data_IF_219964301819
#
_entry.id   IF_219964301819
#
_cell.length_a   1.000
_cell.length_b   1.000
_cell.length_c   1.000
_cell.angle_alpha   90.00
_cell.angle_beta   90.00
_cell.angle_gamma   90.00
#
_symmetry.space_group_name_H-M   'P 1'
#
loop_
_entity.id
_entity.type
_entity.pdbx_description
1 polymer ?
#
# COMPACT_ATOMS: atom_id res chain seq x y z
N UNK A 1 75.13 -64.94 10.23
CA UNK A 1 74.05 -63.91 10.99
C UNK A 1 73.61 -62.79 9.76
N UNK A 2 73.13 -62.55 9.12
CA UNK A 2 72.47 -61.41 8.37
C UNK A 2 71.25 -60.90 8.92
N UNK A 3 71.59 -59.51 9.31
CA UNK A 3 70.57 -58.59 9.91
C UNK A 3 69.94 -58.05 8.69
N UNK A 4 68.49 -57.76 8.16
CA UNK A 4 67.48 -57.29 7.88
C UNK A 4 67.25 -55.96 8.46
N UNK A 5 67.57 -54.97 7.82
CA UNK A 5 67.15 -53.52 8.09
C UNK A 5 65.56 -53.19 7.06
N UNK A 6 64.71 -53.14 7.87
CA UNK A 6 63.82 -53.00 7.07
C UNK A 6 63.11 -51.09 7.72
N UNK A 7 63.31 -50.45 6.28
CA UNK A 7 62.90 -49.42 6.47
C UNK A 7 61.77 -48.48 5.75
N UNK A 8 60.79 -48.17 6.97
CA UNK A 8 59.34 -47.51 7.15
C UNK A 8 59.51 -46.52 6.42
N UNK A 9 58.85 -46.21 4.97
CA UNK A 9 57.99 -45.06 4.41
C UNK A 9 57.15 -44.41 4.95
N UNK A 10 57.35 -43.26 5.77
CA UNK A 10 55.98 -42.28 6.73
C UNK A 10 55.73 -41.89 4.78
N UNK A 11 54.67 -41.93 4.88
CA UNK A 11 53.45 -41.06 3.68
C UNK A 11 53.06 -40.02 4.37
N UNK A 12 53.46 -38.90 4.70
CA UNK A 12 52.54 -37.49 5.16
C UNK A 12 51.86 -37.84 4.02
N UNK A 13 50.21 -37.36 4.54
CA UNK A 13 49.24 -36.84 4.28
C UNK A 13 48.67 -35.32 4.44
N UNK A 14 49.10 -34.47 3.47
CA UNK A 14 48.67 -33.11 3.80
C UNK A 14 47.24 -33.01 3.14
N UNK A 15 46.51 -32.68 3.99
CA UNK A 15 44.91 -32.08 4.05
C UNK A 15 45.15 -31.06 3.49
N UNK A 16 44.49 -30.82 2.60
CA UNK A 16 44.23 -29.57 1.83
C UNK A 16 43.05 -28.93 2.44
N UNK A 17 42.99 -28.17 3.11
CA UNK A 17 41.93 -27.01 3.84
C UNK A 17 41.57 -26.65 2.80
N UNK A 18 40.85 -26.69 2.32
CA UNK A 18 39.72 -25.87 1.06
C UNK A 18 39.17 -24.59 1.90
N UNK A 19 39.94 -23.59 1.67
CA UNK A 19 38.68 -22.29 1.78
C UNK A 19 37.44 -22.18 2.18
N UNK A 20 36.89 -22.26 3.22
CA UNK A 20 35.52 -22.48 3.10
C UNK A 20 35.10 -21.44 2.33
N UNK A 21 34.75 -21.24 1.52
CA UNK A 21 34.10 -20.70 0.17
C UNK A 21 32.72 -19.07 1.66
N UNK A 22 33.15 -18.10 0.93
CA UNK A 22 32.72 -17.19 1.95
C UNK A 22 31.65 -17.00 1.22
N UNK A 23 30.08 -17.35 2.18
CA UNK A 23 28.83 -17.39 2.26
C UNK A 23 29.02 -15.49 1.96
N UNK A 24 28.29 -15.39 0.65
CA UNK A 24 27.97 -13.14 0.56
C UNK A 24 26.98 -13.68 1.67
N UNK A 25 27.22 -11.68 2.51
CA UNK A 25 26.25 -11.52 3.18
C UNK A 25 25.03 -11.39 2.27
N UNK A 26 23.68 -11.68 3.45
CA UNK A 26 22.80 -11.57 2.68
C UNK A 26 22.26 -10.48 2.07
N UNK A 27 21.74 -10.37 1.14
CA UNK A 27 20.98 -9.45 0.47
C UNK A 27 20.20 -8.39 1.61
N UNK A 28 20.65 -6.95 0.95
CA UNK A 28 19.51 -6.44 2.15
C UNK A 28 17.84 -6.42 1.95
N UNK A 29 17.30 -6.45 2.85
CA UNK A 29 15.63 -6.22 2.75
C UNK A 29 15.29 -5.61 1.92
N UNK A 30 14.63 -5.72 0.75
CA UNK A 30 13.94 -4.99 0.09
C UNK A 30 12.79 -4.51 -0.18
N UNK A 31 12.25 -3.60 -0.38
CA UNK A 31 10.74 -3.04 -0.18
C UNK A 31 9.95 -3.87 -1.00
N UNK A 32 8.91 -4.38 -0.44
CA UNK A 32 7.76 -5.01 -0.49
C UNK A 32 6.85 -4.37 -1.33
N UNK A 33 6.09 -4.69 -2.62
CA UNK A 33 5.21 -4.04 -3.06
C UNK A 33 3.95 -4.60 -3.53
N UNK A 34 3.10 -4.73 -3.31
CA UNK A 34 1.71 -5.43 -3.68
C UNK A 34 0.23 -4.41 -4.04
N UNK A 35 0.06 -4.55 -5.04
CA UNK A 35 -1.33 -4.13 -5.97
C UNK A 35 -2.39 -4.75 -5.56
N UNK A 36 -3.08 -3.99 -4.17
CA UNK A 36 -4.37 -4.77 -3.86
C UNK A 36 -5.39 -4.73 -4.46
N UNK A 37 -5.81 -4.06 -5.37
CA UNK A 37 -6.99 -3.37 -6.71
C UNK A 37 -6.23 -2.29 -7.69
N UNK A 38 -6.66 -2.56 -8.32
CA UNK A 38 -6.63 -1.96 -9.68
C UNK A 38 -7.76 -1.82 -10.59
N UNK A 39 -7.83 -0.21 -11.50
CA UNK A 39 -8.74 -0.30 -12.43
C UNK A 39 -8.23 0.93 -13.01
N UNK A 40 -9.29 0.76 -14.40
CA UNK A 40 -9.41 2.44 -15.17
C UNK A 40 -10.36 2.91 -15.28
N UNK A 41 -10.22 3.86 -14.99
CA UNK A 41 -11.29 4.77 -14.82
C UNK A 41 -12.05 5.49 -16.25
N UNK A 42 -13.19 5.52 -16.61
CA UNK A 42 -13.24 5.65 -18.28
C UNK A 42 -13.10 7.07 -18.28
N UNK A 43 -13.57 7.87 -17.34
CA UNK A 43 -13.27 9.13 -18.07
C UNK A 43 -13.29 10.31 -16.90
N UNK A 44 -12.89 11.01 -16.13
CA UNK A 44 -13.29 11.48 -15.00
C UNK A 44 -13.68 12.89 -16.09
N UNK A 45 -14.47 13.57 -15.79
CA UNK A 45 -15.53 14.84 -16.33
C UNK A 45 -15.07 16.16 -15.47
N UNK A 46 -15.52 16.98 -16.07
CA UNK A 46 -15.15 18.78 -15.04
C UNK A 46 -15.89 18.66 -13.86
N UNK A 47 -16.48 17.47 -13.23
CA UNK A 47 -17.36 17.96 -11.42
C UNK A 47 -15.79 17.60 -11.23
N UNK A 48 -15.47 18.55 -9.99
CA UNK A 48 -14.65 18.34 -8.75
C UNK A 48 -14.57 17.21 -7.84
N UNK A 49 -13.70 16.84 -7.90
CA UNK A 49 -13.37 15.42 -7.08
C UNK A 49 -12.75 15.66 -5.71
N UNK A 50 -12.89 14.48 -4.80
CA UNK A 50 -12.28 14.90 -3.66
C UNK A 50 -11.51 13.11 -3.38
N UNK A 51 -10.27 13.21 -2.36
CA UNK A 51 -10.28 11.73 -1.88
C UNK A 51 -10.90 11.54 -0.47
N UNK A 52 -11.66 10.42 0.12
CA UNK A 52 -12.33 10.24 1.26
C UNK A 52 -11.76 8.88 1.38
N UNK A 53 -11.48 8.92 2.92
CA UNK A 53 -11.48 7.56 3.41
C UNK A 53 -12.27 7.61 4.44
N UNK A 54 -12.75 6.17 4.41
CA UNK A 54 -13.79 5.93 5.88
C UNK A 54 -13.03 4.36 6.32
N UNK A 55 -13.88 4.28 7.41
CA UNK A 55 -13.86 2.89 8.42
C UNK A 55 -15.25 2.18 7.99
N UNK A 56 -15.59 1.32 7.80
CA UNK A 56 -16.63 0.02 7.97
C UNK A 56 -16.73 -1.14 8.48
N UNK A 57 -17.64 -0.69 9.59
CA UNK A 57 -17.70 -2.36 10.46
C UNK A 57 -18.93 -2.82 10.25
N UNK A 58 -18.95 -3.92 10.18
CA UNK A 58 -19.76 -4.60 9.76
C UNK A 58 -20.51 -5.93 11.08
N UNK A 59 -21.04 -5.77 11.63
CA UNK A 59 -21.46 -7.13 12.48
C UNK A 59 -21.10 -8.20 11.68
N UNK A 60 -21.00 -9.54 12.87
CA UNK A 60 -20.52 -10.78 12.73
C UNK A 60 -21.79 -11.40 11.90
N UNK A 61 -21.53 -11.66 10.45
CA UNK A 61 -22.60 -12.48 9.71
C UNK A 61 -23.62 -11.22 9.47
N UNK A 62 -23.54 -10.03 9.58
CA UNK A 62 -24.38 -8.99 8.87
C UNK A 62 -23.84 -8.74 7.40
N UNK A 63 -25.16 -8.52 6.99
CA UNK A 63 -25.42 -7.71 5.29
C UNK A 63 -25.18 -6.03 5.51
N UNK A 64 -24.28 -5.86 4.54
CA UNK A 64 -24.57 -3.97 4.82
C UNK A 64 -24.26 -3.70 3.13
N UNK A 65 -25.43 -2.68 2.27
CA UNK A 65 -25.18 -2.17 1.19
C UNK A 65 -24.18 -0.68 1.39
N UNK A 66 -22.88 -1.05 0.21
CA UNK A 66 -22.14 0.23 -0.02
C UNK A 66 -22.38 0.75 -1.34
N UNK A 67 -22.55 2.37 -1.18
CA UNK A 67 -23.24 2.87 -2.44
C UNK A 67 -22.13 2.83 -3.02
N UNK A 68 -22.68 3.14 -4.46
CA UNK A 68 -21.30 2.76 -5.45
C UNK A 68 -21.33 4.45 -6.03
N UNK A 69 -19.98 4.37 -5.42
CA UNK A 69 -18.85 5.63 -5.65
C UNK A 69 -17.71 5.12 -5.99
N UNK A 70 -16.81 5.30 -7.05
CA UNK A 70 -15.52 4.91 -8.27
C UNK A 70 -14.62 5.13 -6.30
N UNK A 71 -13.95 3.61 -6.16
CA UNK A 71 -13.67 3.47 -4.67
C UNK A 71 -12.65 1.96 -4.50
N UNK A 72 -12.04 1.87 -3.85
CA UNK A 72 -11.34 0.51 -3.36
C UNK A 72 -11.59 0.25 -2.13
N UNK A 73 -12.39 -0.72 -1.59
CA UNK A 73 -12.35 -1.25 -0.10
C UNK A 73 -11.16 -2.04 -0.30
N UNK A 74 -10.41 -2.22 1.32
CA UNK A 74 -9.26 -2.77 1.83
C UNK A 74 -9.79 -3.84 3.04
N UNK A 75 -9.86 -5.04 3.44
CA UNK A 75 -10.20 -6.05 4.28
C UNK A 75 -9.01 -5.20 5.28
N UNK A 76 -9.27 -4.85 6.71
CA UNK A 76 -8.52 -4.58 7.71
C UNK A 76 -8.56 -5.71 8.68
N UNK A 77 -9.76 -6.08 9.51
CA UNK A 77 -9.89 -7.20 10.19
C UNK A 77 -11.01 -7.91 9.98
N UNK A 78 -11.07 -9.56 10.43
CA UNK A 78 -12.05 -10.56 9.81
C UNK A 78 -12.37 -10.69 8.77
N UNK A 79 -13.04 -11.13 7.92
CA UNK A 79 -13.41 -11.37 6.76
C UNK A 79 -14.69 -10.44 6.34
N UNK A 80 -14.83 -10.61 4.68
CA UNK A 80 -16.44 -10.40 4.17
C UNK A 80 -16.14 -10.71 2.50
N UNK A 81 -17.47 -11.24 2.34
CA UNK A 81 -17.65 -12.04 1.20
C UNK A 81 -18.60 -10.61 0.74
N UNK A 82 -18.06 -10.33 -0.36
CA UNK A 82 -18.31 -8.81 -1.38
C UNK A 82 -19.19 -9.33 -2.81
N UNK A 83 -20.05 -8.66 -2.53
CA UNK A 83 -20.96 -8.81 -4.22
C UNK A 83 -20.63 -7.95 -4.75
N UNK A 84 -20.33 -7.74 -6.06
CA UNK A 84 -20.34 -6.80 -6.87
C UNK A 84 -20.65 -7.21 -8.55
N UNK A 85 -21.30 -6.51 -8.46
CA UNK A 85 -22.24 -6.86 -10.50
C UNK A 85 -22.45 -7.83 -10.25
N UNK A 86 -22.97 -8.81 -9.46
CA UNK A 86 -23.14 -10.40 -9.55
C UNK A 86 -22.12 -10.99 -8.77
N UNK A 87 -20.75 -10.91 -9.04
CA UNK A 87 -19.94 -11.67 -9.00
C UNK A 87 -19.54 -11.42 -7.27
N UNK A 88 -19.24 -13.03 -6.83
CA UNK A 88 -18.61 -12.38 -5.18
C UNK A 88 -17.53 -13.09 -5.33
N UNK A 89 -16.61 -12.24 -4.17
CA UNK A 89 -14.99 -12.57 -3.99
C UNK A 89 -15.24 -12.42 -2.20
N UNK A 90 -14.33 -13.25 -1.48
CA UNK A 90 -14.12 -13.36 -0.49
C UNK A 90 -13.17 -12.47 0.19
N UNK A 91 -12.84 -11.53 0.90
CA UNK A 91 -11.28 -10.73 1.69
C UNK A 91 -11.21 -11.28 2.59
N UNK A 92 -9.82 -11.28 2.81
CA UNK A 92 -9.31 -11.74 4.13
C UNK A 92 -8.26 -10.64 4.20
N UNK A 93 -7.71 -10.26 5.83
CA UNK A 93 -7.16 -8.95 6.01
C UNK A 93 -5.74 -8.79 4.29
N UNK A 94 -5.40 -7.85 4.03
CA UNK A 94 -4.51 -7.56 2.92
C UNK A 94 -4.72 -7.39 1.95
N UNK A 95 -6.38 -7.89 2.06
CA UNK A 95 -6.60 -7.97 0.44
C UNK A 95 -7.93 -7.25 0.32
N UNK A 96 -8.40 -6.62 -1.54
CA UNK A 96 -9.19 -5.92 -1.42
C UNK A 96 -9.75 -5.51 -2.81
N UNK A 97 -10.79 -5.21 -3.04
CA UNK A 97 -11.31 -4.54 -4.50
C UNK A 97 -11.96 -3.47 -5.35
N UNK A 98 -11.71 -3.11 -6.42
CA UNK A 98 -12.72 -2.09 -6.78
C UNK A 98 -14.14 -2.11 -6.88
N UNK A 99 -14.84 -0.87 -6.37
CA UNK A 99 -16.01 -0.79 -6.10
C UNK A 99 -16.24 0.35 -7.42
N UNK A 100 -16.90 0.08 -8.44
CA UNK A 100 -17.18 1.13 -9.77
C UNK A 100 -18.35 2.07 -8.98
N UNK A 101 -17.93 3.32 -9.35
CA UNK A 101 -19.05 4.54 -8.81
C UNK A 101 -20.96 4.34 -9.77
N UNK A 102 -21.13 3.32 -10.31
CA UNK A 102 -22.49 3.10 -11.16
C UNK A 102 -22.64 1.53 -10.51
N UNK A 103 -22.23 1.05 -9.52
CA UNK A 103 -22.47 -0.59 -9.01
C UNK A 103 -22.88 -0.58 -7.91
N UNK A 104 -23.57 -0.90 -7.12
CA UNK A 104 -23.91 -1.56 -5.66
C UNK A 104 -23.12 -2.67 -5.49
N UNK A 105 -22.31 -2.52 -4.46
CA UNK A 105 -22.01 -3.48 -3.34
C UNK A 105 -22.65 -3.84 -2.17
N UNK A 106 -22.53 -5.05 -1.96
CA UNK A 106 -23.18 -5.90 -0.83
C UNK A 106 -22.08 -6.68 0.14
N UNK A 107 -21.84 -6.33 1.16
CA UNK A 107 -20.76 -6.76 2.04
C UNK A 107 -21.32 -7.65 3.28
N UNK A 108 -20.73 -8.88 3.47
CA UNK A 108 -21.37 -9.90 4.05
C UNK A 108 -19.83 -9.84 5.24
N UNK A 109 -20.26 -9.42 6.38
CA UNK A 109 -18.79 -10.17 7.51
C UNK A 109 -19.38 -11.67 7.92
N UNK A 110 -18.16 -12.18 7.34
CA UNK A 110 -17.89 -13.31 8.22
C UNK A 110 -18.74 -14.01 9.43
N UNK A 111 -18.99 -15.05 9.60
CA UNK A 111 -19.29 -15.39 10.95
C UNK A 111 -18.46 -15.22 12.02
N UNK A 112 -17.36 -15.63 12.06
CA UNK A 112 -15.99 -15.34 12.83
C UNK A 112 -15.92 -13.97 13.83
N UNK A 113 -16.48 -13.27 13.63
CA UNK A 113 -16.21 -11.94 14.25
C UNK A 113 -16.91 -10.63 13.53
N UNK A 114 -16.71 -9.62 13.77
CA UNK A 114 -17.15 -8.50 13.37
C UNK A 114 -15.69 -8.60 12.17
N UNK A 115 -16.54 -7.93 11.16
CA UNK A 115 -15.53 -7.40 9.62
C UNK A 115 -15.34 -5.99 9.91
N UNK A 116 -14.02 -5.19 9.53
CA UNK A 116 -13.79 -3.74 9.07
C UNK A 116 -12.75 -3.82 8.11
N UNK A 117 -13.34 -3.20 7.16
CA UNK A 117 -12.89 -2.24 5.91
C UNK A 117 -12.27 -1.27 6.32
N UNK A 118 -11.46 -0.73 4.96
CA UNK A 118 -11.10 1.00 4.69
C UNK A 118 -11.48 1.16 3.49
N UNK A 119 -12.54 2.05 3.19
CA UNK A 119 -12.88 2.20 1.93
C UNK A 119 -11.79 3.68 1.53
N UNK A 120 -11.72 3.45 0.76
CA UNK A 120 -10.63 4.82 -0.06
C UNK A 120 -11.75 5.10 -1.44
N UNK A 121 -12.09 6.30 -1.15
CA UNK A 121 -12.95 6.55 -2.34
C UNK A 121 -12.10 8.11 -2.85
N UNK A 122 -12.45 8.09 -4.41
CA UNK A 122 -12.67 9.47 -4.94
C UNK A 122 -14.15 9.63 -5.36
N UNK A 123 -14.74 10.63 -4.70
CA UNK A 123 -15.87 11.12 -4.54
C UNK A 123 -15.94 12.62 -5.55
N UNK A 124 -17.25 12.77 -5.62
CA UNK A 124 -17.36 13.98 -6.20
C UNK A 124 -18.10 15.21 -5.45
N UNK A 125 -17.52 16.34 -5.20
CA UNK A 125 -18.60 17.07 -3.84
C UNK A 125 -19.40 17.08 -3.85
N UNK A 126 -20.40 16.38 -4.51
CA UNK A 126 -21.93 15.82 -3.96
C UNK A 126 -22.00 14.74 -3.63
N UNK A 127 -21.16 13.80 -3.52
CA UNK A 127 -21.12 12.64 -3.03
C UNK A 127 -19.97 12.65 -1.89
N UNK A 128 -19.33 13.50 -1.19
CA UNK A 128 -18.79 13.95 0.34
C UNK A 128 -19.95 13.34 1.29
N UNK A 129 -20.70 14.08 1.14
CA UNK A 129 -21.79 13.99 2.36
C UNK A 129 -22.81 13.09 2.39
N UNK A 130 -23.00 12.22 1.17
CA UNK A 130 -23.35 10.79 1.11
C UNK A 130 -23.35 9.60 2.00
N UNK A 131 -24.01 8.95 2.66
CA UNK A 131 -23.40 7.55 3.61
C UNK A 131 -23.00 6.55 2.53
N UNK A 132 -21.84 5.90 2.86
CA UNK A 132 -20.91 4.80 2.44
C UNK A 132 -21.11 3.67 2.63
N UNK A 133 -22.32 2.88 3.71
CA UNK A 133 -23.04 2.45 3.82
C UNK A 133 -23.99 2.32 4.23
N UNK A 134 -24.80 1.35 4.05
CA UNK A 134 -26.39 0.82 4.84
C UNK A 134 -26.10 0.19 6.59
N UNK A 135 -26.98 0.71 7.78
CA UNK A 135 -27.37 0.15 8.48
C UNK A 135 -27.07 -1.76 8.27
N UNK A 136 -26.68 -2.80 9.04
CA UNK A 136 -25.92 -2.32 10.68
C UNK A 136 -24.32 -2.47 10.26
N UNK A 137 -24.03 -1.61 9.06
CA UNK A 137 -22.65 -1.22 9.23
C UNK A 137 -22.51 -0.09 10.13
N UNK A 138 -21.42 0.05 10.71
CA UNK A 138 -21.00 1.42 11.50
C UNK A 138 -19.92 1.72 10.35
N UNK A 139 -19.96 3.43 9.76
CA UNK A 139 -19.08 4.06 9.27
C UNK A 139 -18.75 4.78 9.63
N UNK A 140 -17.44 5.20 9.47
CA UNK A 140 -16.95 6.72 10.39
C UNK A 140 -15.77 6.80 9.16
N UNK A 141 -15.56 8.35 9.12
CA UNK A 141 -15.01 8.80 8.35
C UNK A 141 -13.48 9.16 8.94
N UNK A 142 -12.84 8.76 8.28
CA UNK A 142 -11.60 8.85 8.93
C UNK A 142 -10.43 10.34 8.43
N UNK A 143 -10.98 10.89 7.28
CA UNK A 143 -9.92 11.53 6.45
C UNK A 143 -11.15 11.76 5.25
N UNK A 144 -10.63 13.58 4.59
CA UNK A 144 -11.13 14.11 3.30
C UNK A 144 -9.78 15.10 3.07
N UNK A 145 -9.98 15.28 1.74
CA UNK A 145 -9.51 16.69 1.10
C UNK A 145 -10.41 17.56 1.83
N UNK A 146 -9.40 18.73 2.17
CA UNK A 146 -10.95 20.46 2.39
C UNK A 146 -10.98 21.00 1.16
N UNK A 147 -10.21 21.03 -0.38
CA UNK A 147 -10.49 21.23 -1.05
C UNK A 147 -10.53 20.01 -2.36
N UNK A 148 -11.15 20.26 -3.70
CA UNK A 148 -10.79 19.64 -4.74
C UNK A 148 -9.43 18.70 -4.76
N UNK A 149 -9.24 17.70 -5.70
CA UNK A 149 -7.76 17.73 -6.19
C UNK A 149 -7.47 18.26 -7.37
N UNK A 150 -6.63 19.52 -7.11
CA UNK A 150 -6.48 20.23 -8.06
C UNK A 150 -5.62 19.66 -8.98
N UNK A 151 -5.69 20.37 -10.16
CA UNK A 151 -5.29 19.48 -11.56
C UNK A 151 -5.47 18.33 -11.85
N UNK A 152 -6.55 17.62 -11.70
CA UNK A 152 -7.01 16.64 -12.50
C UNK A 152 -7.97 17.23 -13.48
N UNK A 153 -7.13 16.87 -14.58
CA UNK A 153 -8.12 17.06 -15.72
C UNK A 153 -9.48 16.54 -16.22
N UNK A 154 -10.15 16.58 -16.92
CA UNK A 154 -10.87 15.64 -17.52
C UNK A 154 -10.19 14.91 -18.27
N UNK A 155 -10.69 13.36 -18.16
CA UNK A 155 -10.00 12.31 -18.80
C UNK A 155 -9.83 11.15 -18.52
N UNK A 156 -8.82 10.22 -19.13
CA UNK A 156 -8.69 8.94 -18.28
C UNK A 156 -7.87 8.84 -17.43
N UNK A 157 -8.33 8.06 -15.89
CA UNK A 157 -6.97 7.40 -14.76
C UNK A 157 -7.36 6.24 -14.70
N UNK A 158 -5.83 5.75 -14.42
CA UNK A 158 -6.30 4.52 -13.46
C UNK A 158 -5.79 4.89 -12.42
N UNK A 159 -6.62 3.95 -11.42
CA UNK A 159 -6.93 4.48 -10.17
C UNK A 159 -6.51 2.99 -9.44
N UNK A 160 -5.78 2.83 -8.58
CA UNK A 160 -5.29 1.78 -7.69
C UNK A 160 -5.06 2.08 -6.13
N UNK A 161 -5.20 0.54 -5.28
CA UNK A 161 -4.27 0.78 -4.17
C UNK A 161 -3.30 -0.46 -4.04
N UNK A 162 -2.03 0.32 -3.35
CA UNK A 162 -1.30 -0.38 -3.39
C UNK A 162 -0.64 -0.15 -1.75
N UNK A 163 -0.25 -2.36 -1.12
CA UNK A 163 0.50 -1.72 -0.22
C UNK A 163 2.02 -1.77 -0.01
N UNK A 164 3.00 -0.91 0.25
CA UNK A 164 3.68 -1.35 0.66
C UNK A 164 4.74 -1.01 1.72
N UNK A 165 5.66 -1.98 2.11
CA UNK A 165 6.32 -2.19 3.22
C UNK A 165 7.90 -2.10 2.93
N UNK A 166 8.23 -1.28 4.06
CA UNK A 166 9.72 -0.83 4.16
C UNK A 166 9.95 -1.85 4.83
N UNK A 167 11.94 -2.37 4.77
CA UNK A 167 12.28 -3.30 5.99
C UNK A 167 12.65 -1.88 7.00
N UNK A 168 12.71 -2.73 8.60
CA UNK A 168 13.47 -1.92 9.16
C UNK A 168 14.78 -1.40 8.95
N UNK A 169 15.19 0.17 9.60
CA UNK A 169 16.27 0.69 8.94
C UNK A 169 16.57 1.41 7.46
N UNK A 170 15.50 0.82 6.95
CA UNK A 170 15.77 1.76 5.47
C UNK A 170 15.57 2.87 5.41
N UNK A 171 17.26 3.64 4.46
CA UNK A 171 17.03 5.04 4.04
C UNK A 171 16.27 5.39 3.16
N UNK A 172 15.75 6.35 3.51
CA UNK A 172 15.16 7.57 2.14
C UNK A 172 15.07 7.34 0.64
N UNK A 173 14.16 6.97 0.16
CA UNK A 173 14.52 6.68 -0.87
C UNK A 173 14.69 8.30 -1.72
N UNK A 174 14.64 8.11 -3.21
CA UNK A 174 15.20 9.24 -4.42
C UNK A 174 14.20 10.18 -4.07
N UNK A 175 14.49 11.82 -4.12
CA UNK A 175 13.66 12.36 -4.15
C UNK A 175 12.26 11.92 -5.71
N UNK A 176 11.26 12.28 -5.42
CA UNK A 176 9.77 11.74 -6.47
C UNK A 176 8.71 12.78 -6.20
N UNK A 177 8.07 12.36 -7.45
CA UNK A 177 6.33 13.59 -7.27
C UNK A 177 5.90 12.46 -7.60
N UNK A 178 4.92 12.58 -7.54
CA UNK A 178 3.08 12.51 -8.09
C UNK A 178 2.96 12.42 -9.73
N UNK A 179 2.54 11.80 -10.53
CA UNK A 179 1.94 11.87 -11.91
C UNK A 179 0.73 12.56 -11.47
N UNK A 180 -0.26 12.40 -10.99
CA UNK A 180 -1.73 12.57 -10.46
C UNK A 180 -1.53 12.98 -8.75
N UNK A 181 -2.81 12.59 -8.41
CA UNK A 181 -2.44 12.84 -6.44
C UNK A 181 -2.40 10.65 -6.38
N UNK A 182 -2.12 11.01 -4.37
CA UNK A 182 -2.29 10.33 -3.87
C UNK A 182 -2.47 10.51 -2.85
N UNK A 183 -3.31 9.66 -1.87
CA UNK A 183 -3.60 9.27 -0.63
C UNK A 183 -2.91 8.21 0.44
N UNK A 184 -2.18 8.27 1.61
CA UNK A 184 -1.48 7.29 1.89
C UNK A 184 -2.39 6.92 3.35
N UNK A 185 -2.10 6.08 3.68
CA UNK A 185 -2.53 5.26 5.03
C UNK A 185 -1.27 4.50 5.38
N UNK A 186 -0.80 5.17 6.70
CA UNK A 186 0.04 4.06 7.56
C UNK A 186 -0.87 2.94 8.26
N UNK A 187 -0.92 1.62 7.68
CA UNK A 187 -1.27 0.49 8.33
C UNK A 187 -0.37 0.33 9.93
N UNK A 188 0.98 -0.16 9.79
CA UNK A 188 2.16 -0.16 10.92
C UNK A 188 3.17 -0.03 10.85
N UNK A 189 3.78 0.34 11.88
CA UNK A 189 4.96 1.07 12.26
C UNK A 189 5.14 2.48 12.33
N UNK A 190 5.93 2.66 11.98
CA UNK A 190 6.48 4.52 12.22
C UNK A 190 7.29 4.64 10.20
N UNK A 191 6.72 5.62 10.04
CA UNK A 191 7.90 6.18 8.91
C UNK A 191 8.25 7.39 8.93
N UNK A 192 9.31 7.63 8.08
CA UNK A 192 9.99 9.19 8.28
C UNK A 192 9.23 10.05 6.74
N UNK A 193 8.67 11.08 6.43
CA UNK A 193 8.22 11.55 5.29
C UNK A 193 8.62 12.84 5.12
N UNK A 194 9.64 12.91 4.48
CA UNK A 194 10.46 14.31 4.06
C UNK A 194 9.70 15.31 2.83
N UNK A 195 9.50 16.46 2.96
CA UNK A 195 8.45 17.41 2.08
C UNK A 195 9.54 18.15 2.23
N UNK A 196 9.96 19.44 0.88
CA UNK A 196 10.76 20.54 1.12
C UNK A 196 11.89 20.60 2.05
N UNK A 197 12.23 19.08 2.15
CA UNK A 197 13.93 18.95 2.89
C UNK A 197 13.16 19.33 4.43
N UNK A 198 12.14 19.23 5.07
CA UNK A 198 11.53 18.44 6.73
C UNK A 198 10.94 17.35 6.44
N UNK A 199 11.49 16.87 7.22
CA UNK A 199 11.49 15.48 8.01
C UNK A 199 10.04 15.07 8.97
N UNK A 200 8.77 14.53 8.90
CA UNK A 200 8.34 14.69 9.84
C UNK A 200 7.67 12.70 9.86
N UNK A 201 7.59 12.12 11.74
CA UNK A 201 7.41 10.71 11.88
C UNK A 201 6.36 10.77 11.47
N UNK A 202 5.31 9.76 10.77
CA UNK A 202 3.98 9.29 10.29
C UNK A 202 3.66 8.10 11.01
N UNK A 203 3.24 7.62 12.13
CA UNK A 203 2.80 6.58 12.68
C UNK A 203 1.58 6.42 12.25
N UNK A 204 1.02 4.80 12.84
CA UNK A 204 0.04 3.84 12.39
C UNK A 204 -0.98 4.96 12.90
N UNK A 205 -2.45 4.89 11.56
CA UNK A 205 -3.85 5.87 11.56
C UNK A 205 -3.29 6.86 10.84
N UNK A 206 -1.75 7.27 10.40
CA UNK A 206 -1.89 8.48 9.51
C UNK A 206 -2.29 8.79 8.37
N UNK A 207 -3.05 9.84 8.29
CA UNK A 207 -3.24 9.82 6.54
C UNK A 207 -2.58 11.06 6.36
N UNK A 208 -1.53 11.00 5.19
CA UNK A 208 -1.20 12.12 3.89
C UNK A 208 -1.75 12.05 2.49
N UNK A 209 -1.61 13.22 2.70
CA UNK A 209 -1.99 13.57 0.95
C UNK A 209 -1.07 14.10 0.27
N UNK A 210 -0.78 13.66 -0.94
CA UNK A 210 0.29 14.59 -1.72
C UNK A 210 -0.57 14.63 -3.37
N UNK A 211 -0.59 15.84 -3.46
CA UNK A 211 -0.82 17.12 -4.40
C UNK A 211 -0.36 15.77 -5.51
N UNK A 212 -0.95 16.41 -6.79
CA UNK A 212 0.26 16.49 -8.21
C UNK A 212 1.83 17.47 -7.95
N UNK A 213 2.64 16.84 -8.84
CA UNK A 213 3.84 17.28 -8.76
C UNK A 213 4.65 17.40 -7.18
N UNK A 214 4.25 17.34 -6.08
CA UNK A 214 4.61 17.73 -4.68
C UNK A 214 5.90 16.82 -4.69
N UNK A 215 7.02 17.14 -4.47
CA UNK A 215 8.38 16.46 -4.77
C UNK A 215 8.62 15.82 -2.95
N UNK A 216 8.76 14.68 -2.78
CA UNK A 216 8.86 14.10 -1.03
C UNK A 216 9.85 12.52 -1.43
N UNK A 217 9.58 12.20 -0.02
CA UNK A 217 10.56 11.14 0.37
C UNK A 217 9.93 10.50 1.18
N UNK A 218 10.09 9.26 1.29
CA UNK A 218 9.55 8.11 2.74
C UNK A 218 11.02 7.42 2.46
N UNK A 219 11.07 6.80 4.26
CA UNK A 219 12.16 6.38 4.80
C UNK A 219 11.52 5.28 6.09
N UNK A 220 12.08 4.43 6.48
CA UNK A 220 12.17 3.81 7.57
C UNK A 220 13.72 3.63 8.53
N UNK A 221 13.39 4.54 9.60
CA UNK A 221 14.31 4.70 10.12
C UNK A 221 14.32 3.83 11.70
N UNK A 222 13.00 3.48 11.84
CA UNK A 222 12.34 2.47 12.67
C UNK A 222 13.30 1.21 12.55
N UNK A 223 13.45 0.31 13.63
CA UNK A 223 13.96 -0.89 14.10
C UNK A 223 12.73 -2.15 13.59
N UNK A 224 11.56 -1.48 13.16
CA UNK A 224 10.44 -2.38 12.54
C UNK A 224 10.09 -2.29 11.19
N UNK A 225 9.36 -3.23 10.50
CA UNK A 225 9.36 -2.73 9.46
C UNK A 225 8.18 -1.94 9.50
N UNK A 226 7.50 -1.21 8.42
CA UNK A 226 6.76 0.19 8.16
C UNK A 226 5.66 0.04 7.47
N UNK A 227 5.05 -0.33 7.46
CA UNK A 227 3.60 -0.53 6.12
C UNK A 227 2.68 0.30 6.11
N UNK A 228 2.13 0.82 4.75
CA UNK A 228 1.27 1.54 4.29
C UNK A 228 0.65 1.50 3.20
N UNK A 229 -0.21 1.79 3.26
CA UNK A 229 -1.39 2.02 1.67
C UNK A 229 -1.24 3.28 0.97
N UNK A 230 -1.29 2.95 -0.26
CA UNK A 230 -1.01 3.97 -0.86
C UNK A 230 -2.16 4.24 -2.46
N UNK A 231 -3.66 4.89 -2.20
CA UNK A 231 -4.51 5.21 -2.90
C UNK A 231 -4.07 6.21 -4.06
N UNK A 232 -3.88 5.94 -5.37
CA UNK A 232 -3.21 6.74 -6.24
C UNK A 232 -4.80 6.74 -7.40
N UNK A 233 -4.47 7.93 -7.69
CA UNK A 233 -5.19 8.43 -9.28
C UNK A 233 -3.65 9.15 -10.24
N UNK A 234 -3.66 8.61 -11.42
CA UNK A 234 -2.66 9.22 -12.28
C UNK A 234 -2.83 9.22 -13.79
N UNK A 235 -3.08 9.62 -14.89
CA UNK A 235 -3.64 9.71 -16.04
C UNK A 235 -3.09 8.35 -16.64
N UNK A 236 -4.04 7.82 -17.29
CA UNK A 236 -3.78 6.31 -17.74
C UNK A 236 -2.37 6.94 -18.73
N UNK A 237 -1.72 5.08 -18.02
CA UNK A 237 -0.80 4.68 -18.71
C UNK A 237 0.91 5.90 -18.33
N UNK A 238 0.32 6.68 -17.35
CA UNK A 238 1.46 7.50 -16.97
C UNK A 238 1.75 6.97 -15.77
N UNK A 239 3.39 6.75 -15.24
CA UNK A 239 3.76 5.89 -14.28
C UNK A 239 3.33 7.13 -12.68
N UNK A 240 2.55 6.28 -12.31
CA UNK A 240 2.03 7.28 -10.62
C UNK A 240 3.48 7.26 -10.33
N UNK A 241 4.42 7.18 -9.87
CA UNK A 241 5.56 7.79 -9.76
C UNK A 241 7.02 8.08 -10.74
N UNK A 242 6.86 9.68 -10.43
CA UNK A 242 8.31 10.16 -11.65
C UNK A 242 9.56 10.43 -10.42
N UNK A 243 10.79 10.31 -11.09
CA UNK A 243 11.85 10.85 -10.56
C UNK A 243 11.83 12.41 -10.57
N UNK A 244 12.70 13.08 -9.53
CA UNK A 244 12.84 13.84 -9.12
C UNK A 244 14.01 14.65 -8.89
N UNK A 245 14.54 15.86 -9.33
CA UNK A 245 16.34 16.02 -9.46
C UNK A 245 16.27 16.37 -7.88
N UNK A 246 17.62 16.01 -7.39
CA UNK A 246 17.99 16.00 -5.76
C UNK A 246 17.83 17.66 -6.13
N UNK A 247 17.19 18.23 -4.83
CA UNK A 247 17.14 19.75 -4.53
C UNK A 247 18.83 20.30 -4.50
N UNK A 248 18.90 20.98 -5.09
CA UNK A 248 20.41 21.81 -5.48
C UNK A 248 20.74 22.25 -3.95
N UNK A 249 21.79 21.38 -3.62
CA UNK A 249 21.68 22.51 -2.18
C UNK A 249 22.59 23.75 -2.66
N UNK A 250 21.85 25.23 -1.57
CA UNK A 250 22.27 26.13 -1.80
C UNK A 250 23.28 26.50 -0.85
#
# INVERSE_FOLDING_TARGET
>A
MRFTTVGGLLVYVAALIDPAAGQSPPAPPATARTVVAATKLPMLGDAPVHFKAVSVTIPSGARSNVLATNGIVYQLSGSTEDTVAGEVKTLSPGEGLFIAGDNAAILKAGDGGPSTLLHFLLASTAELDKFVATPPAVVQELYRTGTPLPDLKPGRYDLNLTRITFPAQMLSNAPHHRSGAALYYVVSGTGANTIEGKTEAKAAGSFIYEPFGLVHQWGNPGASPFTFLVFNTNPEGVSAVLPSAPAKSQ
#
